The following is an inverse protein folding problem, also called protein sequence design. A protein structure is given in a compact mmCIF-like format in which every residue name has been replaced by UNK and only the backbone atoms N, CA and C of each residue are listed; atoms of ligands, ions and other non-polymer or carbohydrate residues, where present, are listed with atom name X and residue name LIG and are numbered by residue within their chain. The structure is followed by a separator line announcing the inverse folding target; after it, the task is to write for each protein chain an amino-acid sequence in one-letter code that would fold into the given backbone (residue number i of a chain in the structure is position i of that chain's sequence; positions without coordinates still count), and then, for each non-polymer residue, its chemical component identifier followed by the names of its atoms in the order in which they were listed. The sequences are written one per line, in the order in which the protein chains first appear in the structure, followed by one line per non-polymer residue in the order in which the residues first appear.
data_IF_990942499957
#
_entry.id   IF_990942499957
#
_cell.length_a   1.000
_cell.length_b   1.000
_cell.length_c   1.000
_cell.angle_alpha   90.00
_cell.angle_beta   90.00
_cell.angle_gamma   90.00
#
_symmetry.space_group_name_H-M   'P 1'
#
loop_
_entity.id
_entity.type
_entity.pdbx_description
1 polymer ?
2 non-polymer ?
3 water ?
#
# COMPACT_ATOMS: atom_id res chain seq x y z
N UNK A 3 13.84 -26.63 -4.60
CA UNK A 3 13.04 -27.13 -5.76
C UNK A 3 11.58 -26.66 -5.68
N UNK A 4 11.32 -25.48 -6.24
CA UNK A 4 10.00 -24.87 -6.27
C UNK A 4 9.88 -24.19 -7.63
N UNK A 5 8.64 -23.97 -8.08
CA UNK A 5 8.40 -23.33 -9.37
C UNK A 5 7.86 -21.90 -9.30
N UNK A 6 8.33 -21.04 -10.20
CA UNK A 6 7.81 -19.68 -10.22
C UNK A 6 6.80 -19.60 -11.35
N UNK A 7 5.54 -19.34 -11.02
CA UNK A 7 4.48 -19.25 -12.02
C UNK A 7 4.24 -17.78 -12.32
N UNK A 8 4.46 -17.40 -13.57
CA UNK A 8 4.27 -16.03 -14.04
C UNK A 8 2.90 -15.95 -14.70
N UNK A 9 2.34 -14.74 -14.83
CA UNK A 9 1.02 -14.55 -15.45
C UNK A 9 1.00 -13.14 -16.00
N UNK A 10 1.10 -13.00 -17.32
CA UNK A 10 1.11 -11.69 -17.97
C UNK A 10 0.23 -11.71 -19.24
N UNK A 11 -0.47 -10.60 -19.51
CA UNK A 11 -1.31 -10.49 -20.72
C UNK A 11 -0.50 -10.01 -21.93
N UNK A 12 0.82 -10.20 -21.92
CA UNK A 12 1.67 -9.75 -23.03
C UNK A 12 2.30 -10.90 -23.80
N UNK A 13 2.52 -10.67 -25.10
CA UNK A 13 3.13 -11.69 -25.95
C UNK A 13 4.50 -12.10 -25.45
N UNK A 14 4.85 -13.37 -25.67
CA UNK A 14 6.13 -13.94 -25.26
C UNK A 14 7.33 -13.01 -25.24
N UNK A 15 8.06 -12.95 -26.34
CA UNK A 15 9.22 -12.07 -26.41
C UNK A 15 10.45 -12.61 -25.66
N UNK A 16 11.50 -12.92 -26.44
CA UNK A 16 12.75 -13.45 -25.93
C UNK A 16 13.31 -12.81 -24.66
N UNK A 17 13.01 -11.53 -24.42
CA UNK A 17 13.55 -10.87 -23.24
C UNK A 17 12.59 -10.15 -22.31
N UNK A 18 11.91 -10.92 -21.47
CA UNK A 18 10.97 -10.35 -20.51
C UNK A 18 10.49 -11.37 -19.47
N UNK A 19 10.79 -11.05 -18.22
CA UNK A 19 10.47 -11.82 -17.03
C UNK A 19 10.82 -13.31 -16.95
N UNK A 20 10.03 -14.16 -17.58
CA UNK A 20 10.29 -15.59 -17.58
C UNK A 20 11.71 -15.93 -18.01
N UNK A 21 12.11 -15.51 -19.21
CA UNK A 21 13.45 -15.87 -19.67
C UNK A 21 14.57 -15.35 -18.79
N UNK A 22 14.33 -14.27 -18.07
CA UNK A 22 15.34 -13.73 -17.17
C UNK A 22 15.45 -14.72 -16.05
N UNK A 23 14.33 -14.97 -15.37
CA UNK A 23 14.27 -15.89 -14.26
C UNK A 23 14.90 -17.24 -14.57
N UNK A 24 14.71 -17.75 -15.79
CA UNK A 24 15.30 -19.04 -16.11
C UNK A 24 16.78 -18.93 -16.40
N UNK A 25 17.23 -17.78 -16.87
CA UNK A 25 18.66 -17.57 -17.13
C UNK A 25 19.36 -17.59 -15.78
N UNK A 26 18.60 -17.34 -14.72
CA UNK A 26 19.13 -17.35 -13.37
C UNK A 26 18.76 -18.61 -12.60
N UNK A 27 18.74 -19.75 -13.28
CA UNK A 27 18.42 -21.02 -12.63
C UNK A 27 17.08 -21.21 -11.92
N UNK A 28 16.04 -20.47 -12.35
CA UNK A 28 14.73 -20.58 -11.71
C UNK A 28 13.80 -21.48 -12.51
N UNK A 29 12.98 -22.25 -11.79
CA UNK A 29 12.02 -23.14 -12.45
C UNK A 29 10.86 -22.24 -12.82
N UNK A 30 10.76 -21.89 -14.10
CA UNK A 30 9.68 -21.01 -14.54
C UNK A 30 8.63 -21.71 -15.40
N UNK A 31 7.38 -21.36 -15.12
CA UNK A 31 6.22 -21.87 -15.83
C UNK A 31 5.33 -20.67 -16.07
N UNK A 32 5.26 -20.26 -17.33
CA UNK A 32 4.46 -19.12 -17.78
C UNK A 32 3.02 -19.52 -18.00
N UNK A 33 2.13 -18.54 -18.07
CA UNK A 33 0.69 -18.79 -18.29
C UNK A 33 0.14 -17.66 -19.17
N UNK A 34 -0.58 -18.03 -20.24
CA UNK A 34 -1.15 -17.06 -21.19
C UNK A 34 -2.02 -15.93 -20.60
N UNK A 35 -2.81 -16.26 -19.57
CA UNK A 35 -3.63 -15.27 -18.86
C UNK A 35 -4.24 -15.75 -17.54
N UNK A 36 -4.76 -14.81 -16.76
CA UNK A 36 -5.34 -15.08 -15.45
C UNK A 36 -6.25 -16.31 -15.36
N UNK A 37 -7.22 -16.37 -16.27
CA UNK A 37 -8.20 -17.46 -16.36
C UNK A 37 -7.47 -18.78 -16.62
N UNK A 38 -6.41 -18.71 -17.42
CA UNK A 38 -5.60 -19.88 -17.72
C UNK A 38 -4.93 -20.40 -16.44
N UNK A 39 -4.35 -19.49 -15.66
CA UNK A 39 -3.73 -19.88 -14.38
C UNK A 39 -4.80 -20.31 -13.39
N UNK A 40 -5.91 -19.57 -13.35
CA UNK A 40 -7.03 -19.89 -12.46
C UNK A 40 -7.49 -21.32 -12.75
N UNK A 41 -7.35 -21.74 -14.01
CA UNK A 41 -7.72 -23.08 -14.43
C UNK A 41 -6.44 -23.91 -14.61
N UNK A 42 -5.79 -24.20 -13.50
CA UNK A 42 -4.54 -24.98 -13.46
C UNK A 42 -4.07 -24.91 -12.02
N UNK A 43 -4.45 -23.79 -11.38
CA UNK A 43 -4.12 -23.49 -9.99
C UNK A 43 -4.39 -24.65 -9.04
N UNK A 44 -5.52 -25.35 -9.20
CA UNK A 44 -5.77 -26.46 -8.29
C UNK A 44 -4.69 -27.54 -8.39
N UNK A 45 -4.04 -27.60 -9.55
CA UNK A 45 -2.99 -28.59 -9.78
C UNK A 45 -1.56 -28.14 -9.50
N UNK A 46 -1.38 -27.07 -8.72
CA UNK A 46 -0.02 -26.59 -8.39
C UNK A 46 0.51 -27.04 -7.03
N UNK A 47 1.77 -27.49 -7.03
CA UNK A 47 2.40 -27.92 -5.81
C UNK A 47 3.79 -27.31 -5.69
N UNK A 48 4.08 -26.66 -4.56
CA UNK A 48 5.37 -26.02 -4.31
C UNK A 48 5.72 -24.94 -5.31
N UNK A 49 4.87 -23.94 -5.42
CA UNK A 49 5.13 -22.88 -6.38
C UNK A 49 4.87 -21.49 -5.84
N UNK A 50 5.42 -20.50 -6.51
CA UNK A 50 5.25 -19.11 -6.12
C UNK A 50 4.56 -18.44 -7.29
N UNK A 51 3.65 -17.52 -7.00
CA UNK A 51 2.91 -16.84 -8.05
C UNK A 51 3.34 -15.39 -8.23
N UNK A 52 3.70 -15.00 -9.44
CA UNK A 52 4.11 -13.63 -9.68
C UNK A 52 3.19 -13.08 -10.74
N UNK A 53 2.24 -12.24 -10.37
CA UNK A 53 1.33 -11.70 -11.37
C UNK A 53 1.93 -10.66 -12.31
N UNK A 54 1.19 -9.58 -12.57
CA UNK A 54 1.58 -8.47 -13.48
C UNK A 54 0.69 -8.50 -14.70
N UNK A 55 -0.36 -7.71 -14.61
CA UNK A 55 -1.37 -7.60 -15.64
C UNK A 55 -1.66 -6.12 -15.57
N UNK A 56 -1.46 -5.41 -16.67
CA UNK A 56 -1.70 -3.96 -16.70
C UNK A 56 -3.18 -3.48 -16.65
N UNK A 57 -3.94 -3.77 -17.71
CA UNK A 57 -5.36 -3.39 -17.84
C UNK A 57 -6.21 -3.63 -16.59
N UNK A 58 -6.87 -2.58 -16.09
CA UNK A 58 -7.72 -2.69 -14.90
C UNK A 58 -8.93 -3.64 -15.07
N UNK A 59 -9.22 -4.00 -16.33
CA UNK A 59 -10.33 -4.90 -16.68
C UNK A 59 -10.13 -6.23 -15.96
N UNK A 60 -8.92 -6.77 -16.06
CA UNK A 60 -8.58 -8.02 -15.39
C UNK A 60 -7.27 -7.80 -14.65
N UNK A 61 -7.38 -7.26 -13.43
CA UNK A 61 -6.25 -6.97 -12.57
C UNK A 61 -5.79 -8.17 -11.73
N UNK A 62 -4.58 -8.06 -11.18
CA UNK A 62 -4.03 -9.12 -10.36
C UNK A 62 -4.68 -9.22 -9.00
N UNK A 63 -5.41 -8.16 -8.63
CA UNK A 63 -6.11 -8.11 -7.37
C UNK A 63 -7.29 -9.07 -7.41
N UNK A 64 -7.92 -9.17 -8.58
CA UNK A 64 -9.07 -10.07 -8.74
C UNK A 64 -8.61 -11.52 -8.85
N UNK A 65 -7.44 -11.74 -9.42
CA UNK A 65 -6.88 -13.08 -9.55
C UNK A 65 -6.51 -13.63 -8.17
N UNK A 66 -6.19 -12.72 -7.26
CA UNK A 66 -5.83 -13.07 -5.90
C UNK A 66 -7.14 -13.27 -5.16
N UNK A 67 -8.13 -12.47 -5.53
CA UNK A 67 -9.45 -12.55 -4.94
C UNK A 67 -10.05 -13.94 -5.17
N UNK A 68 -9.91 -14.44 -6.40
CA UNK A 68 -10.43 -15.76 -6.76
C UNK A 68 -9.66 -16.94 -6.17
N UNK A 69 -8.37 -16.75 -5.94
CA UNK A 69 -7.55 -17.80 -5.35
C UNK A 69 -7.93 -17.95 -3.88
N UNK A 70 -8.36 -16.82 -3.30
CA UNK A 70 -8.77 -16.80 -1.91
C UNK A 70 -10.12 -17.50 -1.75
N UNK A 71 -10.93 -17.45 -2.80
CA UNK A 71 -12.27 -18.08 -2.81
C UNK A 71 -12.21 -19.56 -3.19
N UNK A 72 -11.05 -20.18 -2.99
CA UNK A 72 -10.79 -21.58 -3.28
C UNK A 72 -9.89 -22.13 -2.17
N UNK A 73 -9.40 -21.21 -1.33
CA UNK A 73 -8.50 -21.50 -0.22
C UNK A 73 -7.21 -22.16 -0.71
N UNK A 74 -6.45 -21.42 -1.51
CA UNK A 74 -5.20 -21.88 -2.09
C UNK A 74 -4.00 -21.17 -1.45
N UNK A 75 -3.01 -21.96 -1.04
CA UNK A 75 -1.80 -21.42 -0.40
C UNK A 75 -0.65 -21.18 -1.40
N UNK A 76 -0.78 -20.10 -2.17
CA UNK A 76 0.24 -19.73 -3.14
C UNK A 76 0.76 -18.32 -2.84
N UNK A 77 1.96 -18.22 -2.25
CA UNK A 77 2.62 -16.95 -1.90
C UNK A 77 2.83 -16.09 -3.15
N UNK A 78 2.18 -14.94 -3.22
CA UNK A 78 2.27 -14.12 -4.41
C UNK A 78 3.03 -12.78 -4.41
N UNK A 79 3.51 -12.38 -5.58
CA UNK A 79 4.24 -11.12 -5.75
C UNK A 79 3.54 -10.30 -6.84
N UNK A 80 2.65 -9.42 -6.46
CA UNK A 80 1.90 -8.65 -7.42
C UNK A 80 2.60 -7.43 -8.04
N UNK A 81 3.26 -7.60 -9.19
CA UNK A 81 3.93 -6.48 -9.86
C UNK A 81 2.95 -5.37 -10.28
N UNK A 82 3.23 -4.14 -9.85
CA UNK A 82 2.35 -3.01 -10.13
C UNK A 82 2.90 -1.98 -11.12
N UNK A 83 2.10 -0.96 -11.43
CA UNK A 83 2.55 0.07 -12.36
C UNK A 83 3.19 1.24 -11.65
N UNK A 84 4.07 1.95 -12.36
CA UNK A 84 4.80 3.13 -11.86
C UNK A 84 3.79 4.10 -11.29
N UNK A 85 3.93 4.45 -10.02
CA UNK A 85 3.02 5.40 -9.38
C UNK A 85 1.56 4.96 -9.24
N UNK A 86 1.36 3.65 -9.11
CA UNK A 86 0.02 3.11 -8.91
C UNK A 86 -0.01 2.75 -7.44
N UNK A 87 -0.68 3.59 -6.66
CA UNK A 87 -0.75 3.40 -5.22
C UNK A 87 -1.89 2.54 -4.69
N UNK A 88 -3.15 2.92 -4.97
CA UNK A 88 -4.31 2.14 -4.49
C UNK A 88 -4.26 0.65 -4.83
N UNK A 89 -3.71 0.33 -6.01
CA UNK A 89 -3.57 -1.05 -6.48
C UNK A 89 -2.58 -1.83 -5.60
N UNK A 90 -1.39 -1.27 -5.41
CA UNK A 90 -0.35 -1.88 -4.61
C UNK A 90 -0.76 -2.00 -3.15
N UNK A 91 -1.73 -1.18 -2.75
CA UNK A 91 -2.29 -1.17 -1.39
C UNK A 91 -3.39 -2.22 -1.30
N UNK A 92 -4.13 -2.38 -2.41
CA UNK A 92 -5.20 -3.35 -2.53
C UNK A 92 -4.67 -4.78 -2.57
N UNK A 93 -3.48 -4.94 -3.14
CA UNK A 93 -2.83 -6.22 -3.27
C UNK A 93 -2.38 -6.77 -1.93
N UNK A 94 -1.89 -5.89 -1.06
CA UNK A 94 -1.44 -6.33 0.27
C UNK A 94 -2.67 -6.62 1.13
N UNK A 95 -3.82 -6.11 0.68
CA UNK A 95 -5.09 -6.32 1.37
C UNK A 95 -5.75 -7.60 0.80
N UNK A 96 -5.12 -8.20 -0.19
CA UNK A 96 -5.65 -9.42 -0.82
C UNK A 96 -4.75 -10.65 -0.58
N UNK A 97 -3.91 -10.59 0.46
CA UNK A 97 -3.04 -11.71 0.75
C UNK A 97 -1.62 -11.68 0.17
N UNK A 98 -1.34 -10.69 -0.68
CA UNK A 98 -0.03 -10.59 -1.31
C UNK A 98 1.14 -10.44 -0.32
N UNK A 99 2.18 -11.25 -0.53
CA UNK A 99 3.38 -11.28 0.29
C UNK A 99 4.23 -10.04 0.04
N UNK A 100 4.08 -9.46 -1.15
CA UNK A 100 4.80 -8.25 -1.53
C UNK A 100 4.19 -7.58 -2.76
N UNK A 101 4.93 -6.63 -3.33
CA UNK A 101 4.53 -5.90 -4.52
C UNK A 101 5.84 -5.41 -5.12
N UNK A 102 5.81 -4.87 -6.32
CA UNK A 102 7.01 -4.39 -6.97
C UNK A 102 6.59 -3.32 -7.95
N UNK A 103 6.87 -2.06 -7.65
CA UNK A 103 6.51 -0.99 -8.57
C UNK A 103 7.45 -1.05 -9.78
N UNK A 104 6.89 -0.90 -10.98
CA UNK A 104 7.70 -0.93 -12.19
C UNK A 104 8.25 0.46 -12.50
N UNK A 105 9.42 0.54 -13.15
CA UNK A 105 10.23 -0.61 -13.61
C UNK A 105 10.92 -1.27 -12.41
N UNK A 106 11.67 -2.33 -12.67
CA UNK A 106 12.41 -3.03 -11.63
C UNK A 106 13.54 -3.81 -12.31
N UNK A 107 14.63 -4.08 -11.61
CA UNK A 107 15.67 -4.89 -12.26
C UNK A 107 15.67 -6.28 -11.65
N UNK A 108 16.35 -7.19 -12.31
CA UNK A 108 16.43 -8.58 -11.87
C UNK A 108 16.50 -8.68 -10.35
N UNK A 109 17.60 -8.17 -9.79
CA UNK A 109 17.90 -8.15 -8.36
C UNK A 109 16.70 -8.11 -7.40
N UNK A 110 15.90 -7.07 -7.47
CA UNK A 110 14.75 -6.94 -6.60
C UNK A 110 13.68 -8.01 -6.83
N UNK A 111 13.42 -8.31 -8.09
CA UNK A 111 12.42 -9.32 -8.38
C UNK A 111 12.90 -10.71 -7.92
N UNK A 112 14.17 -11.05 -8.15
CA UNK A 112 14.75 -12.31 -7.69
C UNK A 112 14.70 -12.47 -6.14
N UNK A 113 15.16 -11.41 -5.46
CA UNK A 113 15.19 -11.31 -4.01
C UNK A 113 13.78 -11.57 -3.48
N UNK A 114 12.83 -10.70 -3.83
CA UNK A 114 11.43 -10.82 -3.42
C UNK A 114 10.81 -12.24 -3.63
N UNK A 115 11.18 -12.90 -4.73
CA UNK A 115 10.67 -14.25 -4.99
C UNK A 115 11.22 -15.20 -3.95
N UNK A 116 12.47 -15.02 -3.57
CA UNK A 116 13.09 -15.87 -2.57
C UNK A 116 12.44 -15.67 -1.21
N UNK A 117 12.06 -14.44 -0.89
CA UNK A 117 11.40 -14.16 0.38
C UNK A 117 10.00 -14.71 0.41
N UNK A 118 9.46 -14.99 -0.77
CA UNK A 118 8.12 -15.54 -0.90
C UNK A 118 8.20 -17.05 -0.79
N UNK A 119 9.30 -17.62 -1.30
CA UNK A 119 9.54 -19.06 -1.28
C UNK A 119 9.84 -19.54 0.14
N UNK A 120 9.60 -18.66 1.11
CA UNK A 120 9.77 -18.95 2.52
C UNK A 120 8.44 -19.47 3.02
N UNK A 121 7.39 -18.70 2.72
CA UNK A 121 6.01 -19.00 3.13
C UNK A 121 5.48 -20.36 2.62
N UNK A 122 6.39 -21.19 2.15
CA UNK A 122 6.09 -22.51 1.61
C UNK A 122 6.35 -23.60 2.67
N UNK A 123 7.47 -24.28 2.51
CA UNK A 123 7.93 -25.36 3.38
C UNK A 123 7.98 -25.00 4.87
N UNK B 3 -19.21 16.38 15.93
CA UNK B 3 -18.51 17.14 17.01
C UNK B 3 -17.16 16.49 17.31
N UNK B 4 -16.22 16.58 16.38
CA UNK B 4 -14.90 16.02 16.61
C UNK B 4 -13.81 17.02 16.16
N UNK B 5 -12.56 16.60 16.09
CA UNK B 5 -11.51 17.52 15.73
C UNK B 5 -10.47 16.94 14.79
N UNK B 6 -10.03 17.75 13.84
CA UNK B 6 -8.99 17.31 12.96
C UNK B 6 -7.67 17.92 13.54
N UNK B 7 -6.61 17.13 13.54
CA UNK B 7 -5.34 17.58 14.06
C UNK B 7 -4.39 17.52 12.89
N UNK B 8 -3.96 18.68 12.41
CA UNK B 8 -3.03 18.71 11.28
C UNK B 8 -1.61 18.62 11.84
N UNK B 9 -0.70 18.08 11.07
CA UNK B 9 0.67 17.94 11.49
C UNK B 9 1.42 18.01 10.18
N UNK B 10 2.31 18.99 10.05
CA UNK B 10 3.09 19.14 8.81
C UNK B 10 4.43 19.80 9.17
N UNK B 11 5.45 19.55 8.34
CA UNK B 11 6.77 20.12 8.56
C UNK B 11 6.94 21.50 7.97
N UNK B 12 6.26 21.75 6.85
CA UNK B 12 6.30 23.04 6.20
C UNK B 12 5.18 23.91 6.79
N UNK B 13 5.55 24.97 7.52
CA UNK B 13 4.56 25.84 8.17
C UNK B 13 3.47 26.38 7.23
N UNK B 14 3.84 26.74 5.99
CA UNK B 14 2.85 27.24 5.02
C UNK B 14 1.76 26.23 4.60
N UNK B 15 2.16 24.99 4.30
CA UNK B 15 1.21 23.94 3.91
C UNK B 15 0.23 23.62 5.04
N UNK B 16 0.68 23.77 6.29
CA UNK B 16 -0.16 23.51 7.45
C UNK B 16 -1.36 24.42 7.45
N UNK B 17 -1.08 25.73 7.50
CA UNK B 17 -2.09 26.80 7.55
C UNK B 17 -3.01 26.77 6.34
N UNK B 18 -2.43 26.40 5.21
CA UNK B 18 -3.15 26.26 3.97
C UNK B 18 -4.24 25.19 4.18
N UNK B 19 -3.82 23.96 4.44
CA UNK B 19 -4.77 22.87 4.65
C UNK B 19 -5.75 23.23 5.79
N UNK B 20 -5.25 23.57 6.96
CA UNK B 20 -6.13 23.90 8.08
C UNK B 20 -7.16 24.97 7.78
N UNK B 21 -6.75 26.05 7.10
CA UNK B 21 -7.66 27.14 6.73
C UNK B 21 -8.76 26.61 5.84
N UNK B 22 -8.36 25.81 4.85
CA UNK B 22 -9.30 25.21 3.94
C UNK B 22 -10.33 24.32 4.69
N UNK B 23 -9.87 23.47 5.61
CA UNK B 23 -10.76 22.61 6.39
C UNK B 23 -11.71 23.42 7.28
N UNK B 24 -11.22 24.54 7.82
CA UNK B 24 -12.02 25.40 8.69
C UNK B 24 -13.14 26.09 7.92
N UNK B 25 -12.75 26.69 6.80
CA UNK B 25 -13.67 27.40 5.89
C UNK B 25 -14.76 26.43 5.44
N UNK B 26 -14.46 25.15 5.48
CA UNK B 26 -15.39 24.09 5.11
C UNK B 26 -16.21 23.51 6.29
N UNK B 27 -16.24 24.22 7.41
CA UNK B 27 -17.02 23.80 8.57
C UNK B 27 -16.45 22.86 9.59
N UNK B 28 -15.16 22.50 9.46
CA UNK B 28 -14.48 21.60 10.40
C UNK B 28 -13.88 22.27 11.62
N UNK B 29 -13.53 21.44 12.62
CA UNK B 29 -12.89 21.88 13.86
C UNK B 29 -11.45 21.42 13.68
N UNK B 30 -10.55 22.35 13.41
CA UNK B 30 -9.15 22.01 13.17
C UNK B 30 -8.25 22.36 14.34
N UNK B 31 -7.04 21.80 14.32
CA UNK B 31 -6.04 22.06 15.34
C UNK B 31 -4.70 21.80 14.72
N UNK B 32 -3.88 22.83 14.70
CA UNK B 32 -2.52 22.79 14.15
C UNK B 32 -1.43 22.39 15.17
N UNK B 33 -0.38 21.76 14.67
CA UNK B 33 0.73 21.31 15.48
C UNK B 33 2.03 21.58 14.79
N UNK B 34 2.89 22.35 15.45
CA UNK B 34 4.20 22.76 14.97
C UNK B 34 5.16 21.64 14.59
N UNK B 35 4.90 20.41 15.06
CA UNK B 35 5.76 19.24 14.76
C UNK B 35 5.11 17.94 15.24
N UNK B 36 5.63 16.81 14.76
CA UNK B 36 5.11 15.50 15.17
C UNK B 36 5.34 15.33 16.67
N UNK B 37 6.58 15.58 17.08
CA UNK B 37 7.04 15.49 18.46
C UNK B 37 6.20 16.36 19.39
N UNK B 38 5.68 17.47 18.88
CA UNK B 38 4.82 18.34 19.68
C UNK B 38 3.45 17.67 19.81
N UNK B 39 3.04 17.00 18.74
CA UNK B 39 1.77 16.31 18.73
C UNK B 39 1.83 15.13 19.70
N UNK B 40 2.77 14.19 19.47
CA UNK B 40 2.98 13.05 20.36
C UNK B 40 2.79 13.55 21.80
N UNK B 41 3.42 14.68 22.10
CA UNK B 41 3.29 15.28 23.42
C UNK B 41 1.82 15.49 23.77
N UNK B 42 1.10 16.19 22.90
CA UNK B 42 -0.33 16.54 23.07
C UNK B 42 -1.31 15.40 22.89
N UNK B 43 -0.86 14.33 22.22
CA UNK B 43 -1.67 13.13 21.94
C UNK B 43 -2.45 12.49 23.08
N UNK B 44 -1.82 12.24 24.25
CA UNK B 44 -2.50 11.64 25.40
C UNK B 44 -3.70 12.44 25.92
N UNK B 45 -3.82 13.69 25.47
CA UNK B 45 -4.93 14.56 25.89
C UNK B 45 -6.11 14.49 24.91
N UNK B 46 -5.81 14.24 23.64
CA UNK B 46 -6.82 14.17 22.59
C UNK B 46 -8.04 13.31 22.96
N UNK B 47 -9.22 13.82 22.62
CA UNK B 47 -10.47 13.12 22.91
C UNK B 47 -11.52 13.45 21.88
N UNK B 48 -11.68 12.55 20.91
CA UNK B 48 -12.62 12.65 19.79
C UNK B 48 -11.94 13.49 18.70
N UNK B 49 -10.85 12.96 18.16
CA UNK B 49 -10.13 13.66 17.14
C UNK B 49 -9.39 12.77 16.19
N UNK B 50 -9.47 13.17 14.93
CA UNK B 50 -8.89 12.49 13.78
C UNK B 50 -7.54 13.16 13.52
N UNK B 51 -6.59 12.44 12.91
CA UNK B 51 -5.28 13.02 12.62
C UNK B 51 -4.88 13.04 11.16
N UNK B 52 -4.55 14.19 10.63
CA UNK B 52 -4.04 14.21 9.25
C UNK B 52 -2.54 14.45 9.42
N UNK B 53 -1.70 13.79 8.65
CA UNK B 53 -0.24 13.86 8.80
C UNK B 53 0.54 13.75 7.50
N UNK B 54 1.42 14.70 7.23
CA UNK B 54 2.26 14.56 6.04
C UNK B 54 3.26 13.42 6.35
N UNK B 55 3.65 12.65 5.33
CA UNK B 55 4.60 11.55 5.53
C UNK B 55 6.02 12.02 5.72
N UNK B 56 6.75 12.19 4.62
CA UNK B 56 8.15 12.63 4.65
C UNK B 56 8.34 13.91 5.47
N UNK B 57 9.04 13.78 6.58
CA UNK B 57 9.33 14.90 7.47
C UNK B 57 10.80 14.81 7.88
N UNK B 58 11.42 15.94 8.31
CA UNK B 58 12.84 15.95 8.71
C UNK B 58 13.20 15.16 9.97
N UNK B 59 12.74 15.64 11.11
CA UNK B 59 13.05 14.98 12.36
C UNK B 59 12.35 13.63 12.49
N UNK B 60 11.05 13.67 12.74
CA UNK B 60 10.25 12.46 12.91
C UNK B 60 9.27 12.25 11.75
N UNK B 61 9.26 11.03 11.20
CA UNK B 61 8.39 10.66 10.07
C UNK B 61 6.93 10.29 10.39
N UNK B 62 6.08 10.39 9.36
CA UNK B 62 4.66 10.10 9.47
C UNK B 62 4.37 8.66 9.87
N UNK B 63 5.12 7.74 9.27
CA UNK B 63 4.99 6.32 9.60
C UNK B 63 5.33 6.20 11.09
N UNK B 64 6.54 6.65 11.42
CA UNK B 64 7.07 6.64 12.78
C UNK B 64 6.17 7.31 13.81
N UNK B 65 5.54 8.41 13.44
CA UNK B 65 4.63 9.08 14.34
C UNK B 65 3.43 8.17 14.63
N UNK B 66 3.08 7.36 13.63
CA UNK B 66 1.95 6.44 13.72
C UNK B 66 2.35 5.23 14.56
N UNK B 67 3.57 4.76 14.38
CA UNK B 67 4.07 3.64 15.16
C UNK B 67 4.12 4.06 16.62
N UNK B 68 4.68 5.24 16.89
CA UNK B 68 4.80 5.79 18.23
C UNK B 68 3.42 5.97 18.89
N UNK B 69 2.37 6.06 18.10
CA UNK B 69 1.04 6.21 18.66
C UNK B 69 0.59 4.80 18.93
N UNK B 70 1.17 3.86 18.20
CA UNK B 70 0.84 2.47 18.41
C UNK B 70 1.33 2.07 19.79
N UNK B 71 2.63 2.27 20.04
CA UNK B 71 3.27 1.94 21.31
C UNK B 71 2.45 2.40 22.51
N UNK B 72 1.80 3.54 22.38
CA UNK B 72 1.01 4.11 23.46
C UNK B 72 -0.46 3.66 23.41
N UNK B 73 -0.77 2.76 22.49
CA UNK B 73 -2.12 2.20 22.29
C UNK B 73 -3.26 3.23 22.24
N UNK B 74 -3.02 4.34 21.54
CA UNK B 74 -3.97 5.44 21.39
C UNK B 74 -4.90 5.27 20.18
N UNK B 75 -6.20 5.45 20.39
CA UNK B 75 -7.14 5.31 19.29
C UNK B 75 -7.41 6.63 18.57
N UNK B 76 -6.62 6.91 17.53
CA UNK B 76 -6.80 8.13 16.73
C UNK B 76 -6.74 7.84 15.22
N UNK B 77 -7.93 7.71 14.57
CA UNK B 77 -8.04 7.44 13.12
C UNK B 77 -7.00 8.32 12.40
N UNK B 78 -6.26 7.77 11.46
CA UNK B 78 -5.22 8.58 10.86
C UNK B 78 -5.04 8.61 9.36
N UNK B 79 -5.29 9.76 8.75
CA UNK B 79 -5.11 9.84 7.32
C UNK B 79 -3.68 10.24 7.19
N UNK B 80 -2.99 9.68 6.20
CA UNK B 80 -1.60 9.97 5.92
C UNK B 80 -1.49 10.62 4.52
N UNK B 81 -0.86 11.79 4.42
CA UNK B 81 -0.71 12.43 3.11
C UNK B 81 0.63 12.01 2.55
N UNK B 82 0.63 11.38 1.39
CA UNK B 82 1.86 10.93 0.79
C UNK B 82 2.29 11.89 -0.30
N UNK B 83 3.50 11.64 -0.80
CA UNK B 83 4.08 12.42 -1.87
C UNK B 83 3.74 11.76 -3.21
N UNK B 84 3.76 12.55 -4.27
CA UNK B 84 3.46 12.08 -5.62
C UNK B 84 4.34 10.87 -5.97
N UNK B 85 3.70 9.80 -6.42
CA UNK B 85 4.43 8.60 -6.80
C UNK B 85 5.36 8.01 -5.77
N UNK B 86 4.92 8.02 -4.50
CA UNK B 86 5.70 7.48 -3.39
C UNK B 86 4.92 6.26 -2.84
N UNK B 87 5.20 5.10 -3.42
CA UNK B 87 4.51 3.86 -3.04
C UNK B 87 4.83 3.14 -1.73
N UNK B 88 6.11 2.79 -1.47
CA UNK B 88 6.54 2.09 -0.25
C UNK B 88 6.05 2.76 1.02
N UNK B 89 6.14 4.07 1.03
CA UNK B 89 5.71 4.86 2.17
C UNK B 89 4.22 4.72 2.41
N UNK B 90 3.41 4.94 1.36
CA UNK B 90 1.96 4.81 1.48
C UNK B 90 1.60 3.46 2.06
N UNK B 91 2.25 2.40 1.55
CA UNK B 91 2.01 1.04 2.01
C UNK B 91 2.38 0.93 3.47
N UNK B 92 3.60 1.34 3.79
CA UNK B 92 4.09 1.28 5.15
C UNK B 92 3.19 1.98 6.18
N UNK B 93 2.33 2.88 5.71
CA UNK B 93 1.42 3.60 6.59
C UNK B 93 0.15 2.81 6.90
N UNK B 94 -0.27 1.97 5.95
CA UNK B 94 -1.46 1.14 6.13
C UNK B 94 -1.07 0.00 7.08
N UNK B 95 0.18 -0.43 6.93
CA UNK B 95 0.74 -1.47 7.75
C UNK B 95 0.94 -0.96 9.19
N UNK B 96 1.02 0.36 9.37
CA UNK B 96 1.22 0.98 10.68
C UNK B 96 -0.07 1.46 11.35
N UNK B 97 -1.21 1.21 10.74
CA UNK B 97 -2.47 1.61 11.33
C UNK B 97 -3.22 2.74 10.67
N UNK B 98 -2.72 3.26 9.55
CA UNK B 98 -3.43 4.35 8.86
C UNK B 98 -4.70 3.89 8.18
N UNK B 99 -5.79 4.61 8.44
CA UNK B 99 -7.09 4.32 7.86
C UNK B 99 -7.05 4.50 6.35
N UNK B 100 -6.47 5.62 5.92
CA UNK B 100 -6.46 5.99 4.50
C UNK B 100 -5.23 6.82 4.14
N UNK B 101 -4.90 6.85 2.85
CA UNK B 101 -3.75 7.59 2.33
C UNK B 101 -4.28 8.53 1.25
N UNK B 102 -3.57 9.62 1.00
CA UNK B 102 -3.99 10.55 -0.06
C UNK B 102 -2.76 11.05 -0.78
N UNK B 103 -2.59 10.63 -2.02
CA UNK B 103 -1.44 11.06 -2.82
C UNK B 103 -1.63 12.55 -3.14
N UNK B 104 -0.51 13.23 -3.33
CA UNK B 104 -0.50 14.65 -3.65
C UNK B 104 -0.21 14.85 -5.15
N UNK B 105 -0.70 15.95 -5.73
CA UNK B 105 -1.50 16.98 -5.07
C UNK B 105 -2.97 16.61 -5.09
N UNK B 106 -3.62 16.75 -3.95
CA UNK B 106 -5.03 16.39 -3.81
C UNK B 106 -5.93 17.56 -4.11
N UNK B 107 -7.18 17.48 -3.66
CA UNK B 107 -8.17 18.50 -3.87
C UNK B 107 -9.25 18.29 -2.82
N UNK B 108 -9.62 19.39 -2.16
CA UNK B 108 -10.62 19.46 -1.10
C UNK B 108 -11.53 18.22 -0.97
N UNK B 109 -12.34 17.99 -1.99
CA UNK B 109 -13.29 16.87 -1.99
C UNK B 109 -12.73 15.51 -1.62
N UNK B 110 -11.51 15.24 -2.01
CA UNK B 110 -10.89 13.98 -1.71
C UNK B 110 -10.47 13.85 -0.24
N UNK B 111 -9.95 14.94 0.31
CA UNK B 111 -9.50 14.96 1.69
C UNK B 111 -10.66 15.02 2.68
N UNK B 112 -11.64 15.85 2.37
CA UNK B 112 -12.82 16.02 3.22
C UNK B 112 -13.59 14.72 3.31
N UNK B 113 -13.53 13.93 2.24
CA UNK B 113 -14.26 12.66 2.24
C UNK B 113 -13.43 11.63 3.00
N UNK B 114 -12.10 11.69 2.88
CA UNK B 114 -11.21 10.76 3.60
C UNK B 114 -11.22 11.00 5.11
N UNK B 115 -11.55 12.22 5.51
CA UNK B 115 -11.63 12.61 6.91
C UNK B 115 -12.94 12.11 7.47
N UNK B 116 -14.00 12.30 6.71
CA UNK B 116 -15.32 11.86 7.14
C UNK B 116 -15.32 10.34 7.34
N UNK B 117 -14.65 9.62 6.44
CA UNK B 117 -14.57 8.16 6.55
C UNK B 117 -13.89 7.78 7.87
N UNK B 118 -12.79 8.45 8.16
CA UNK B 118 -12.03 8.19 9.38
C UNK B 118 -12.71 8.64 10.66
N UNK B 119 -13.70 9.53 10.54
CA UNK B 119 -14.41 9.97 11.74
C UNK B 119 -15.38 8.89 12.16
N UNK B 120 -15.58 7.89 11.30
CA UNK B 120 -16.50 6.80 11.61
C UNK B 120 -15.87 5.66 12.44
N UNK B 121 -14.56 5.75 12.69
CA UNK B 121 -13.83 4.78 13.52
C UNK B 121 -13.87 5.22 15.00
N UNK B 122 -14.44 6.39 15.24
CA UNK B 122 -14.58 6.95 16.59
C UNK B 122 -15.83 6.33 17.22
N UNK B 123 -16.73 7.19 17.72
CA UNK B 123 -18.01 6.79 18.34
C UNK B 123 -19.01 7.96 18.38
X LIG C 1 7.27 17.09 4.17
#
# INVERSE_FOLDING_TARGET
MQDYTVHIVDDEEPVRKSLAFMLTMNGFAVKMHQSAEAFLAFAPDVRNGVLVTDLRMPDMSGVELLRNLGDLKINIPSIVITGHGDVPMAVEAMKAGAVDFIEKPFEDTVIIEAIERASEHLVALE
MQDYTVHIVDDEEPVRKSLAFMLTMNGFAVKMHQSAEAFLAFAPDVRNGVLVTDLRMPDMSGVELLRNLGDLKINIPSIVITGHGDVPMAVEAMKAGAVDFIEKPFEDTVIIEAIERASEHLVALE
MG MG
#
